data_IF_104279997200
#
_entry.id   IF_104279997200
#
_cell.length_a   1.000
_cell.length_b   1.000
_cell.length_c   1.000
_cell.angle_alpha   90.00
_cell.angle_beta   90.00
_cell.angle_gamma   90.00
#
_symmetry.space_group_name_H-M   'P 1'
#
loop_
_entity.id
_entity.type
_entity.pdbx_description
1 polymer ?
#
# COMPACT_ATOMS: atom_id res chain seq x y z
N UNK A 1 -15.64 33.48 -5.17
CA UNK A 1 -15.86 32.00 -4.60
C UNK A 1 -14.73 30.96 -4.90
N UNK A 2 -13.78 31.08 -4.31
CA UNK A 2 -12.70 29.74 -4.55
C UNK A 2 -13.38 28.38 -4.26
N UNK A 3 -13.19 27.74 -5.57
CA UNK A 3 -13.79 26.39 -5.30
C UNK A 3 -12.82 25.86 -4.42
N UNK A 4 -13.11 25.52 -3.14
CA UNK A 4 -12.45 24.53 -2.17
C UNK A 4 -12.34 23.36 -2.42
N UNK A 5 -11.09 23.28 -3.61
CA UNK A 5 -10.90 21.67 -4.33
C UNK A 5 -10.91 20.32 -2.67
N UNK A 6 -11.45 19.64 -2.77
CA UNK A 6 -11.97 18.82 -2.13
C UNK A 6 -10.60 17.95 -2.29
N UNK A 7 -9.65 17.95 -1.37
CA UNK A 7 -8.66 17.41 -1.45
C UNK A 7 -8.33 16.09 -0.23
N UNK A 8 -8.34 14.97 -1.11
CA UNK A 8 -8.07 13.24 -0.37
C UNK A 8 -7.03 12.92 -0.14
N UNK A 9 -6.27 12.25 0.89
CA UNK A 9 -5.24 11.50 1.25
C UNK A 9 -5.21 10.14 0.56
N UNK A 10 -4.14 9.83 -0.19
CA UNK A 10 -3.79 8.72 -0.38
C UNK A 10 -2.38 8.43 0.16
N UNK A 11 -1.95 7.45 1.20
CA UNK A 11 -1.38 7.22 2.34
C UNK A 11 -0.98 6.14 1.93
N UNK A 12 0.68 5.79 1.42
CA UNK A 12 1.45 4.99 0.42
C UNK A 12 2.12 4.43 1.48
N UNK A 13 2.12 2.83 2.05
CA UNK A 13 3.02 1.78 2.41
C UNK A 13 4.16 1.55 1.79
N UNK A 14 5.40 1.72 1.47
CA UNK A 14 6.32 1.19 0.34
C UNK A 14 6.16 2.20 -0.70
N UNK A 15 6.22 3.68 0.15
CA UNK A 15 6.10 4.79 -1.13
C UNK A 15 6.81 5.18 -2.56
N UNK A 16 8.06 4.04 -1.99
CA UNK A 16 9.18 4.22 -3.13
C UNK A 16 8.87 2.94 -4.02
N UNK A 17 8.76 1.95 -3.52
CA UNK A 17 8.33 0.82 -4.04
C UNK A 17 8.04 1.12 -5.62
N UNK A 18 8.02 0.17 -6.49
CA UNK A 18 7.76 -0.09 -8.06
C UNK A 18 6.31 -0.05 -8.20
N UNK A 19 5.55 -0.30 -7.12
CA UNK A 19 4.10 -0.07 -7.60
C UNK A 19 3.47 0.97 -7.29
N UNK A 20 3.94 1.49 -5.89
CA UNK A 20 3.57 2.84 -5.60
C UNK A 20 4.14 3.87 -7.02
N UNK A 21 5.27 3.99 -7.26
CA UNK A 21 5.96 4.72 -8.14
C UNK A 21 4.89 4.38 -9.36
N UNK A 22 4.66 3.11 -10.15
CA UNK A 22 4.16 3.34 -11.20
C UNK A 22 2.54 4.17 -10.92
N UNK A 23 1.97 4.15 -9.74
CA UNK A 23 0.76 4.29 -9.57
C UNK A 23 0.69 6.11 -9.16
N UNK A 24 1.62 6.57 -8.62
CA UNK A 24 2.22 8.15 -8.50
C UNK A 24 2.31 8.48 -9.92
N UNK A 25 2.97 8.08 -10.92
CA UNK A 25 3.41 8.49 -12.63
C UNK A 25 1.80 8.39 -12.84
N UNK A 26 0.78 7.05 -12.84
CA UNK A 26 -0.56 7.20 -13.51
C UNK A 26 -1.02 8.62 -13.19
N UNK A 27 -1.01 8.84 -11.74
CA UNK A 27 -1.89 10.14 -11.02
C UNK A 27 -1.30 11.30 -11.88
N UNK A 28 0.09 11.45 -11.89
CA UNK A 28 0.42 12.38 -12.86
C UNK A 28 0.05 13.22 -14.20
N UNK A 29 0.39 11.76 -14.57
CA UNK A 29 0.02 11.24 -16.13
C UNK A 29 -1.35 11.79 -16.37
N UNK A 30 -2.24 11.57 -15.80
CA UNK A 30 -3.90 11.72 -16.11
C UNK A 30 -3.51 13.44 -15.43
N UNK A 31 -3.36 13.80 -14.73
CA UNK A 31 -3.33 15.18 -14.27
C UNK A 31 -2.36 16.23 -15.70
N UNK A 32 -1.69 15.62 -15.97
CA UNK A 32 -1.27 15.98 -17.27
C UNK A 32 -1.94 15.48 -18.97
N UNK A 33 -3.30 14.96 -18.94
CA UNK A 33 -4.09 15.00 -19.67
C UNK A 33 -4.34 13.71 -20.65
N UNK A 34 -3.51 12.61 -19.95
CA UNK A 34 -3.60 11.12 -20.19
C UNK A 34 -5.48 10.65 -20.02
N UNK A 35 -5.43 9.51 -20.94
CA UNK A 35 -6.73 8.84 -21.37
C UNK A 35 -7.24 8.66 -19.99
N UNK A 36 -8.02 8.23 -19.54
CA UNK A 36 -8.24 7.55 -17.82
C UNK A 36 -8.73 6.08 -18.85
N UNK A 37 -8.27 5.46 -19.52
CA UNK A 37 -7.99 3.99 -19.97
C UNK A 37 -7.63 3.47 -18.83
N UNK A 38 -8.38 2.12 -19.01
CA UNK A 38 -8.42 1.01 -17.36
C UNK A 38 -8.65 1.33 -16.40
N UNK A 39 -8.92 2.65 -15.98
CA UNK A 39 -9.75 3.02 -14.43
C UNK A 39 -10.78 2.42 -14.80
N UNK A 40 -11.44 1.60 -13.83
CA UNK A 40 -12.72 1.02 -13.74
C UNK A 40 -13.92 2.08 -13.48
N UNK A 41 -13.38 2.55 -12.66
CA UNK A 41 -14.54 3.97 -12.51
C UNK A 41 -15.10 4.86 -13.10
N UNK A 42 -14.68 4.61 -14.29
CA UNK A 42 -14.40 5.30 -15.74
C UNK A 42 -15.67 4.68 -16.34
N UNK A 43 -15.96 3.39 -16.02
CA UNK A 43 -17.04 2.49 -16.68
C UNK A 43 -18.18 3.00 -16.84
N UNK A 44 -18.89 3.03 -17.81
CA UNK A 44 -20.45 3.05 -17.42
C UNK A 44 -21.02 2.57 -16.87
N UNK A 45 -22.15 2.85 -16.32
CA UNK A 45 -22.62 2.42 -15.09
C UNK A 45 -22.37 2.18 -13.49
N UNK A 46 -20.77 2.17 -13.96
CA UNK A 46 -19.81 2.22 -12.71
C UNK A 46 -19.40 3.54 -11.70
N UNK A 47 -19.16 4.79 -13.22
CA UNK A 47 -18.93 6.25 -13.07
C UNK A 47 -20.46 6.61 -11.98
N UNK A 48 -19.56 7.79 -10.88
CA UNK A 48 -20.27 7.74 -10.05
C UNK A 48 -19.74 8.99 -9.34
N UNK A 49 -20.63 10.32 -9.41
CA UNK A 49 -20.10 12.07 -9.40
C UNK A 49 -19.72 12.17 -8.14
N UNK A 50 -20.06 11.16 -6.64
CA UNK A 50 -20.23 11.25 -5.71
C UNK A 50 -18.12 10.69 -5.37
N UNK A 51 -17.69 10.05 -6.24
CA UNK A 51 -16.24 9.32 -6.37
C UNK A 51 -15.32 10.80 -6.75
N UNK A 52 -13.98 10.64 -5.48
CA UNK A 52 -13.22 11.73 -5.72
C UNK A 52 -12.59 11.87 -6.89
N UNK A 53 -11.89 12.68 -7.86
CA UNK A 53 -11.73 12.74 -9.04
C UNK A 53 -9.99 12.52 -8.61
N UNK A 54 -9.30 11.70 -9.19
CA UNK A 54 -7.93 11.09 -9.05
C UNK A 54 -6.78 12.00 -9.34
N UNK A 55 -7.37 13.28 -9.80
CA UNK A 55 -6.41 14.11 -9.77
C UNK A 55 -6.59 15.20 -8.17
N UNK A 56 -7.68 15.18 -7.23
CA UNK A 56 -7.77 15.51 -6.18
C UNK A 56 -7.00 14.95 -5.02
N UNK A 57 -6.20 13.98 -5.62
CA UNK A 57 -5.51 12.90 -4.20
C UNK A 57 -3.90 13.54 -4.09
N UNK A 58 -3.66 14.12 -2.54
CA UNK A 58 -2.37 14.51 -2.39
C UNK A 58 -2.02 12.85 -1.84
N UNK A 59 -0.75 12.61 -2.08
CA UNK A 59 -0.08 11.60 -2.05
C UNK A 59 1.39 11.77 -1.21
N UNK A 60 0.97 10.90 -0.12
CA UNK A 60 2.68 10.63 0.80
C UNK A 60 2.55 9.42 1.52
N UNK A 61 3.68 9.20 2.38
CA UNK A 61 3.57 7.55 2.98
C UNK A 61 4.85 7.79 3.43
N UNK A 62 4.90 6.25 3.72
CA UNK A 62 6.26 6.02 4.41
C UNK A 62 7.09 5.09 3.37
N UNK A 63 8.16 5.19 4.00
CA UNK A 63 9.28 4.09 3.08
C UNK A 63 10.82 3.57 4.42
N UNK A 64 11.02 2.67 4.23
CA UNK A 64 11.87 2.42 4.68
C UNK A 64 13.22 2.24 4.18
N UNK A 65 13.49 2.46 2.88
CA UNK A 65 14.75 2.78 2.43
C UNK A 65 14.45 3.70 1.33
N UNK A 66 15.51 3.81 -0.02
CA UNK A 66 15.55 3.70 -1.31
C UNK A 66 14.98 5.46 -1.59
N UNK A 67 14.88 5.54 -3.23
CA UNK A 67 14.74 7.06 -3.61
C UNK A 67 13.78 6.80 -5.01
N UNK A 68 12.78 7.76 -4.74
CA UNK A 68 11.87 7.48 -6.08
C UNK A 68 11.47 8.21 -7.34
N UNK A 69 13.00 8.71 -7.35
CA UNK A 69 13.97 9.28 -8.72
C UNK A 69 14.12 7.61 -9.34
N UNK A 70 15.34 6.85 -8.76
CA UNK A 70 15.90 5.71 -8.82
C UNK A 70 14.92 4.93 -9.50
N UNK A 71 13.74 4.60 -8.29
CA UNK A 71 13.02 3.24 -8.77
C UNK A 71 11.84 4.19 -10.28
N UNK A 72 11.82 5.03 -10.59
CA UNK A 72 11.05 5.51 -11.18
C UNK A 72 11.96 5.31 -12.90
N UNK A 73 13.18 6.03 -12.75
CA UNK A 73 14.04 5.77 -13.59
C UNK A 73 13.92 3.91 -13.69
N UNK A 74 14.28 3.08 -13.10
CA UNK A 74 14.11 1.44 -13.39
C UNK A 74 12.95 1.01 -14.14
N UNK A 75 12.21 2.00 -13.40
CA UNK A 75 10.63 1.31 -14.02
C UNK A 75 10.65 1.71 -15.09
N UNK A 76 11.31 2.98 -15.87
CA UNK A 76 11.60 3.39 -17.52
C UNK A 76 12.39 2.38 -18.21
N UNK A 77 13.77 2.07 -17.60
CA UNK A 77 14.66 1.11 -18.30
C UNK A 77 13.85 -0.26 -18.48
N UNK A 78 13.16 -0.62 -17.70
CA UNK A 78 12.51 -1.88 -17.92
C UNK A 78 11.28 -1.85 -18.57
N UNK A 79 10.70 -0.80 -19.25
CA UNK A 79 9.50 -0.51 -20.09
C UNK A 79 8.30 -0.36 -19.21
N UNK A 80 8.12 -0.63 -18.28
CA UNK A 80 6.99 -0.28 -17.22
C UNK A 80 6.13 1.01 -17.59
N UNK A 81 7.54 2.18 -17.36
CA UNK A 81 7.07 3.74 -17.74
C UNK A 81 7.86 4.26 -18.70
N UNK A 82 6.48 4.84 -19.34
CA UNK A 82 7.02 5.74 -20.47
C UNK A 82 7.70 7.08 -20.12
N UNK A 83 8.88 7.43 -20.69
CA UNK A 83 9.97 8.55 -20.73
C UNK A 83 8.97 9.85 -20.40
N UNK A 84 8.15 9.86 -21.24
CA UNK A 84 7.00 11.46 -21.10
C UNK A 84 6.45 11.39 -19.80
N UNK A 85 5.94 10.31 -18.88
CA UNK A 85 5.24 10.22 -17.66
C UNK A 85 6.11 10.22 -16.52
N UNK A 86 7.82 9.56 -16.62
CA UNK A 86 8.71 10.14 -16.22
C UNK A 86 9.08 11.52 -15.37
N UNK A 87 9.30 12.10 -16.84
CA UNK A 87 9.65 13.43 -17.03
C UNK A 87 8.81 14.56 -16.82
N UNK A 88 7.36 14.14 -16.66
CA UNK A 88 6.21 14.80 -16.24
C UNK A 88 5.94 14.69 -14.75
N UNK A 89 6.09 13.70 -14.34
CA UNK A 89 5.81 13.40 -13.05
C UNK A 89 7.41 13.78 -11.92
N UNK A 90 8.40 14.29 -12.29
CA UNK A 90 9.57 14.88 -11.49
C UNK A 90 9.27 15.91 -10.85
N UNK A 91 8.55 17.34 -10.73
CA UNK A 91 7.92 17.62 -9.59
C UNK A 91 7.28 17.14 -8.46
N UNK A 92 6.57 16.10 -9.14
CA UNK A 92 6.09 15.34 -7.92
C UNK A 92 6.73 14.46 -7.13
N UNK A 93 8.15 13.77 -7.60
CA UNK A 93 8.51 13.23 -6.59
C UNK A 93 9.51 14.10 -6.06
N UNK A 94 9.68 15.34 -6.18
CA UNK A 94 10.41 16.29 -5.21
C UNK A 94 9.74 16.54 -4.64
N UNK A 95 8.36 17.20 -4.50
CA UNK A 95 7.34 16.96 -3.17
C UNK A 95 7.01 16.20 -2.86
N UNK A 96 7.19 14.38 -3.10
CA UNK A 96 6.91 13.66 -2.33
C UNK A 96 8.07 12.92 -1.30
N UNK A 97 9.19 13.28 -2.04
CA UNK A 97 10.42 12.58 -0.93
C UNK A 97 10.85 13.90 0.19
N UNK A 98 10.06 14.93 0.12
CA UNK A 98 9.81 16.18 1.22
C UNK A 98 8.68 15.93 2.39
N UNK A 99 7.89 14.62 2.05
CA UNK A 99 6.71 14.45 2.82
C UNK A 99 6.80 12.93 3.11
N UNK A 100 7.24 12.30 2.94
CA UNK A 100 7.83 10.66 3.29
C UNK A 100 8.37 10.51 4.40
N UNK A 101 7.09 9.97 5.36
CA UNK A 101 8.06 9.60 6.71
C UNK A 101 8.91 8.12 7.13
N UNK A 102 9.29 7.96 7.97
CA UNK A 102 10.32 6.82 8.10
C UNK A 102 9.08 5.57 8.28
N UNK A 103 9.20 4.49 7.79
CA UNK A 103 8.79 3.48 7.84
C UNK A 103 9.09 2.32 8.67
N UNK A 104 8.44 1.31 8.70
CA UNK A 104 8.42 0.41 10.15
C UNK A 104 9.21 -0.66 9.56
N UNK A 105 10.34 -0.47 9.43
CA UNK A 105 11.58 -2.53 9.09
C UNK A 105 11.05 -3.52 9.84
N UNK A 106 11.66 -4.00 9.11
CA UNK A 106 11.48 -6.01 9.68
C UNK A 106 12.58 -5.48 10.78
N UNK A 107 13.03 -6.00 11.88
CA UNK A 107 13.88 -6.32 12.63
C UNK A 107 15.30 -6.68 12.03
N UNK A 108 14.97 -8.30 11.18
CA UNK A 108 16.42 -8.39 10.42
C UNK A 108 16.85 -7.62 9.46
N UNK A 109 15.81 -6.52 8.63
CA UNK A 109 16.32 -5.77 8.01
C UNK A 109 17.26 -4.21 7.88
N UNK A 110 18.01 -4.27 9.36
CA UNK A 110 17.89 -2.93 10.24
C UNK A 110 19.21 -2.71 9.33
N UNK A 111 19.69 -3.25 8.91
CA UNK A 111 20.98 -2.61 7.82
C UNK A 111 20.90 -2.08 7.07
N UNK A 112 19.93 -2.20 5.96
CA UNK A 112 19.56 -2.20 4.86
C UNK A 112 18.79 -0.99 4.39
N UNK A 113 18.27 -0.10 5.46
CA UNK A 113 17.15 0.79 5.80
C UNK A 113 17.91 1.94 6.04
N UNK A 114 16.75 3.07 6.10
CA UNK A 114 17.33 4.58 6.47
C UNK A 114 17.93 4.77 8.12
N UNK A 115 18.27 5.47 8.31
CA UNK A 115 18.75 5.91 9.75
C UNK A 115 17.41 6.11 10.96
N UNK A 116 16.46 6.67 10.23
CA UNK A 116 15.30 7.35 10.31
C UNK A 116 14.13 5.78 10.98
N UNK A 117 14.33 4.89 9.66
CA UNK A 117 13.39 3.87 9.72
C UNK A 117 14.25 3.15 10.89
N UNK A 118 15.24 3.14 10.93
CA UNK A 118 16.03 1.92 11.58
C UNK A 118 15.70 2.47 12.92
N UNK A 119 15.54 3.73 13.50
CA UNK A 119 15.45 4.10 14.89
C UNK A 119 13.64 4.13 15.44
N UNK A 120 13.03 3.43 14.50
CA UNK A 120 11.30 2.95 14.62
C UNK A 120 11.13 1.78 15.48
N UNK A 121 12.48 1.12 15.45
CA UNK A 121 12.90 -0.61 16.00
C UNK A 121 13.15 0.29 17.71
N UNK A 122 13.64 1.12 17.88
CA UNK A 122 13.65 1.35 19.41
C UNK A 122 12.56 1.91 20.40
N UNK A 123 11.15 1.91 19.21
CA UNK A 123 10.15 1.92 20.49
C UNK A 123 9.34 0.54 19.95
N UNK A 124 9.01 0.54 21.61
CA UNK A 124 7.64 0.14 21.47
C UNK A 124 6.26 -0.24 20.84
N UNK A 125 6.10 -1.39 20.38
CA UNK A 125 4.77 -1.56 19.34
C UNK A 125 3.78 -0.04 19.43
N UNK A 126 3.37 -0.10 20.30
CA UNK A 126 2.43 1.22 20.83
C UNK A 126 2.88 2.82 20.81
N UNK A 127 4.11 2.59 20.35
CA UNK A 127 5.35 3.96 20.09
C UNK A 127 4.99 3.85 18.87
N UNK A 128 5.48 3.10 18.02
CA UNK A 128 5.18 2.74 16.26
C UNK A 128 3.86 3.06 16.04
N UNK A 129 2.58 2.56 16.74
CA UNK A 129 1.44 3.05 16.47
C UNK A 129 1.01 4.83 16.26
N UNK A 130 1.67 4.55 17.66
CA UNK A 130 1.47 6.60 17.92
C UNK A 130 2.21 7.39 17.01
N UNK A 131 2.84 7.24 16.63
CA UNK A 131 4.11 7.28 15.53
C UNK A 131 3.54 7.42 14.10
N UNK A 132 2.55 6.47 13.65
CA UNK A 132 2.08 6.44 12.76
C UNK A 132 1.24 7.33 12.34
N UNK A 133 -0.18 7.08 13.67
CA UNK A 133 -1.34 7.89 13.65
C UNK A 133 -0.75 9.52 13.67
N UNK A 134 0.50 9.98 14.31
CA UNK A 134 0.72 11.44 14.39
C UNK A 134 1.35 11.56 13.13
N UNK A 135 1.74 10.67 12.03
CA UNK A 135 1.63 11.45 10.60
C UNK A 135 0.36 11.62 9.62
N UNK A 136 -0.61 10.61 10.04
CA UNK A 136 -1.89 10.35 9.30
C UNK A 136 -2.60 12.28 9.78
N UNK A 137 -2.05 12.79 11.13
CA UNK A 137 -2.72 13.55 11.60
C UNK A 137 -1.95 14.74 11.10
N UNK A 138 -0.52 14.74 10.70
CA UNK A 138 0.13 15.67 10.59
C UNK A 138 -0.13 15.96 9.02
N UNK A 139 -0.36 15.05 7.96
CA UNK A 139 -0.91 15.19 6.65
C UNK A 139 -2.04 15.61 6.19
N UNK A 140 -2.75 15.39 7.21
CA UNK A 140 -4.11 15.67 6.94
C UNK A 140 -4.33 17.58 7.59
N UNK A 141 -3.16 17.98 8.45
CA UNK A 141 -3.83 18.74 9.19
C UNK A 141 -2.86 20.20 7.90
N UNK A 142 -2.06 19.67 7.15
CA UNK A 142 -0.79 20.34 6.64
C UNK A 142 -1.27 20.40 5.32
N UNK A 143 -2.02 19.67 5.01
CA UNK A 143 -2.75 19.42 3.41
C UNK A 143 -4.20 19.93 3.13
N UNK A 144 -4.88 20.08 4.55
CA UNK A 144 -5.94 20.68 4.94
C UNK A 144 -6.69 19.12 3.98
N UNK A 145 -6.61 17.87 4.25
CA UNK A 145 -7.28 16.92 3.69
C UNK A 145 -8.36 16.55 4.05
N UNK A 146 -9.53 16.46 3.61
CA UNK A 146 -10.80 16.14 3.82
C UNK A 146 -11.20 14.30 4.62
N UNK A 147 -10.51 13.73 3.63
CA UNK A 147 -10.29 12.56 4.05
C UNK A 147 -8.93 11.49 3.25
N UNK A 148 -8.35 10.73 4.08
CA UNK A 148 -7.69 9.81 3.55
C UNK A 148 -8.08 8.27 3.73
N UNK A 149 -6.94 7.47 3.04
CA UNK A 149 -6.60 6.21 2.82
C UNK A 149 -5.02 5.72 3.09
N UNK A 150 -5.45 4.41 3.70
CA UNK A 150 -3.61 4.04 3.77
C UNK A 150 -4.18 2.52 2.96
N UNK A 151 -3.19 2.71 2.05
CA UNK A 151 -2.79 1.49 0.84
C UNK A 151 -1.19 0.90 1.47
N UNK A 152 -1.71 -0.46 1.78
CA UNK A 152 -0.20 -1.28 2.15
C UNK A 152 0.42 -2.49 1.04
N UNK A 153 1.31 -1.50 0.35
CA UNK A 153 1.64 -1.94 -1.02
C UNK A 153 3.28 -2.33 -0.82
N UNK A 154 4.17 -2.23 0.37
CA UNK A 154 5.43 -2.67 0.81
C UNK A 154 5.69 -4.43 0.46
N UNK A 155 6.69 -4.64 0.06
CA UNK A 155 6.94 -5.69 -0.28
C UNK A 155 6.35 -6.88 0.83
N UNK A 156 6.37 -8.11 0.16
CA UNK A 156 6.32 -9.28 0.73
C UNK A 156 7.03 -9.19 2.12
N UNK A 157 6.23 -9.77 2.84
CA UNK A 157 6.14 -10.01 4.57
C UNK A 157 7.05 -11.28 4.79
N UNK A 158 8.02 -11.07 5.19
CA UNK A 158 8.62 -12.84 6.23
C UNK A 158 7.07 -13.64 6.74
N UNK A 159 7.43 -14.70 6.78
CA UNK A 159 6.60 -15.48 7.22
C UNK A 159 6.82 -15.80 9.04
N UNK A 160 5.86 -15.55 9.57
CA UNK A 160 5.54 -15.54 11.31
C UNK A 160 5.17 -16.41 12.22
N UNK A 161 5.72 -16.60 12.98
CA UNK A 161 4.80 -17.45 14.17
C UNK A 161 3.49 -17.01 14.32
N UNK A 162 2.47 -17.87 14.35
CA UNK A 162 1.05 -17.64 14.53
C UNK A 162 0.93 -16.63 15.96
N UNK A 163 0.22 -15.45 15.97
CA UNK A 163 0.01 -14.86 17.01
C UNK A 163 -0.57 -15.70 17.99
N UNK A 164 -0.82 -15.32 19.23
CA UNK A 164 -1.39 -15.37 20.58
C UNK A 164 -2.83 -15.80 19.65
N UNK A 165 -3.68 -16.71 20.91
CA UNK A 165 -5.50 -17.24 20.21
C UNK A 165 -5.96 -15.83 20.66
N UNK A 166 -5.64 -15.02 21.78
CA UNK A 166 -6.26 -13.94 21.78
C UNK A 166 -6.87 -13.14 20.20
N UNK A 167 -5.69 -12.93 19.38
CA UNK A 167 -5.51 -12.31 17.71
C UNK A 167 -6.80 -12.66 17.31
N UNK A 168 -7.16 -13.84 17.82
CA UNK A 168 -8.52 -14.96 17.02
C UNK A 168 -9.37 -14.13 17.30
N UNK A 169 -9.93 -13.42 18.44
CA UNK A 169 -11.25 -13.02 19.32
C UNK A 169 -11.43 -11.51 18.47
N UNK A 170 -12.46 -11.52 17.52
CA UNK A 170 -13.28 -10.46 17.00
C UNK A 170 -13.57 -8.88 18.02
N UNK A 171 -13.96 -9.83 19.35
CA UNK A 171 -14.02 -8.73 20.33
C UNK A 171 -12.89 -7.54 20.89
N UNK A 172 -11.76 -8.79 20.76
CA UNK A 172 -10.65 -8.41 21.34
C UNK A 172 -10.19 -6.81 20.65
N UNK A 173 -9.22 -6.12 21.83
CA UNK A 173 -8.65 -4.71 21.62
C UNK A 173 -7.35 -5.47 21.12
N UNK A 174 -7.54 -4.72 20.04
CA UNK A 174 -5.67 -4.96 19.05
C UNK A 174 -5.03 -3.94 20.03
N UNK A 175 -4.91 -2.69 20.34
CA UNK A 175 -4.11 -1.80 20.88
C UNK A 175 -3.67 -1.95 22.29
N UNK A 176 -4.51 -3.05 22.88
CA UNK A 176 -4.11 -3.49 24.39
C UNK A 176 -3.00 -5.32 24.58
N UNK A 177 -3.57 -5.67 23.20
CA UNK A 177 -2.65 -6.80 21.96
C UNK A 177 -1.49 -6.56 22.18
N UNK A 178 -1.22 -5.23 21.53
CA UNK A 178 0.63 -4.95 21.09
C UNK A 178 1.19 -4.35 22.52
N UNK A 179 0.59 -4.57 24.11
CA UNK A 179 1.32 -4.81 24.54
C UNK A 179 2.18 -5.94 25.19
N UNK A 180 1.31 -6.84 24.71
CA UNK A 180 1.58 -8.50 24.08
C UNK A 180 2.61 -8.74 23.65
N UNK A 181 2.27 -8.49 22.78
CA UNK A 181 2.59 -8.93 20.87
C UNK A 181 4.06 -8.93 20.81
N UNK A 182 4.37 -10.18 20.28
CA UNK A 182 6.09 -10.19 19.82
C UNK A 182 6.64 -9.12 18.74
N UNK A 183 7.66 -8.87 19.22
CA UNK A 183 8.52 -7.38 18.26
C UNK A 183 8.04 -7.82 17.19
N UNK A 184 8.16 -9.03 16.34
CA UNK A 184 8.39 -9.29 15.12
C UNK A 184 7.25 -9.19 14.36
N UNK A 185 5.67 -8.89 15.39
CA UNK A 185 4.51 -8.91 14.30
C UNK A 185 4.71 -8.16 13.40
N UNK A 186 3.77 -8.72 12.33
CA UNK A 186 3.53 -8.06 11.29
C UNK A 186 3.33 -6.86 11.10
N UNK A 187 4.14 -6.04 10.21
CA UNK A 187 3.73 -4.74 9.87
C UNK A 187 3.05 -4.02 8.98
N UNK A 188 1.92 -4.67 8.28
CA UNK A 188 0.66 -4.18 7.98
C UNK A 188 -0.01 -4.56 8.99
N UNK A 189 -0.20 -5.29 10.17
CA UNK A 189 -0.77 -5.17 11.34
C UNK A 189 -0.57 -3.42 11.79
N UNK A 190 0.28 -3.12 12.35
CA UNK A 190 0.70 -1.84 13.06
C UNK A 190 0.25 -0.45 12.14
N UNK A 191 0.19 -0.66 10.63
CA UNK A 191 -0.05 -0.01 9.37
C UNK A 191 -1.68 0.17 9.97
N UNK A 192 -2.44 -0.99 9.68
CA UNK A 192 -3.82 -1.02 9.68
C UNK A 192 -4.24 -0.49 10.78
N UNK A 193 -3.62 -0.95 11.74
CA UNK A 193 -4.55 -0.60 13.81
C UNK A 193 -3.90 0.72 13.46
N UNK A 194 -3.27 1.76 13.27
CA UNK A 194 -2.83 3.20 13.02
C UNK A 194 -3.84 4.01 11.94
N UNK A 195 -3.82 3.37 10.97
CA UNK A 195 -5.42 4.08 10.04
C UNK A 195 -6.84 3.59 10.89
N UNK A 196 -7.13 2.48 11.19
CA UNK A 196 -8.06 2.29 12.10
C UNK A 196 -8.20 3.73 13.18
N UNK A 197 -7.36 3.55 13.82
CA UNK A 197 -7.53 4.88 15.24
C UNK A 197 -7.64 6.15 14.49
N UNK A 198 -7.53 6.40 13.57
CA UNK A 198 -7.63 7.27 12.90
C UNK A 198 -8.45 7.52 11.76
N UNK A 199 -9.80 6.70 11.73
CA UNK A 199 -10.82 6.58 11.57
C UNK A 199 -10.24 6.29 9.80
N UNK A 200 -9.46 5.95 9.14
CA UNK A 200 -9.07 5.96 7.85
C UNK A 200 -9.67 4.78 7.52
N UNK A 201 -9.59 4.04 6.08
CA UNK A 201 -9.89 3.07 5.80
C UNK A 201 -8.28 2.56 5.10
N UNK A 202 -8.47 1.57 5.23
CA UNK A 202 -7.28 0.38 5.04
C UNK A 202 -7.37 -0.47 3.90
N UNK A 203 -6.60 -0.57 2.99
CA UNK A 203 -6.35 -1.27 1.95
C UNK A 203 -5.14 -2.18 2.13
N UNK A 204 -4.93 -3.68 2.05
CA UNK A 204 -4.17 -4.49 2.14
C UNK A 204 -3.82 -4.91 0.33
N UNK A 205 -2.83 -4.33 -0.14
CA UNK A 205 -2.87 -4.53 -1.87
C UNK A 205 -1.32 -5.78 -1.58
N UNK A 206 -1.32 -6.22 -0.49
CA UNK A 206 -0.38 -7.55 -0.50
C UNK A 206 -0.54 -8.55 0.45
N UNK A 207 0.03 -9.88 0.64
CA UNK A 207 -0.67 -11.56 0.69
C UNK A 207 -0.65 -11.12 2.13
N UNK A 208 0.13 -9.96 3.16
CA UNK A 208 0.38 -9.96 4.33
C UNK A 208 -0.75 -9.59 4.80
N UNK A 209 -0.54 -10.24 6.56
CA UNK A 209 -2.05 -10.05 6.85
C UNK A 209 -2.43 -9.15 7.08
N UNK A 210 -2.30 -7.88 7.43
CA UNK A 210 -2.94 -6.38 7.65
C UNK A 210 -3.81 -6.66 8.63
N UNK A 211 -5.09 -5.91 8.15
CA UNK A 211 -6.26 -5.93 8.51
C UNK A 211 -7.02 -7.03 8.66
N UNK A 212 -6.62 -8.62 8.00
CA UNK A 212 -7.41 -9.77 8.26
C UNK A 212 -7.60 -10.48 9.03
N UNK A 213 -6.59 -10.21 10.12
CA UNK A 213 -6.82 -10.84 11.39
C UNK A 213 -7.43 -10.54 12.51
N UNK A 214 -8.86 -11.30 13.17
CA UNK A 214 -9.31 -11.38 13.62
C UNK A 214 -10.10 -10.16 14.62
N UNK A 215 -9.06 -9.88 15.72
CA UNK A 215 -8.98 -8.72 16.71
C UNK A 215 -8.98 -7.16 15.77
N UNK A 216 -8.23 -7.06 14.91
CA UNK A 216 -7.97 -6.26 13.88
C UNK A 216 -9.19 -5.71 12.61
N UNK A 217 -9.61 -6.64 12.47
CA UNK A 217 -11.49 -6.85 11.55
C UNK A 217 -12.18 -6.33 12.91
N UNK A 218 -11.84 -6.78 13.59
CA UNK A 218 -13.38 -6.72 14.68
C UNK A 218 -13.24 -5.20 15.41
N UNK A 219 -11.99 -4.88 15.59
CA UNK A 219 -11.77 -3.04 16.00
C UNK A 219 -12.19 -1.94 14.73
N UNK A 220 -11.73 -2.86 13.69
CA UNK A 220 -12.35 -1.86 11.98
C UNK A 220 -13.87 -2.12 12.10
N UNK A 221 -14.52 -3.05 12.63
CA UNK A 221 -16.44 -3.04 12.43
C UNK A 221 -16.64 -2.02 13.43
N UNK A 222 -16.56 -1.83 14.98
CA UNK A 222 -17.03 -1.17 16.26
C UNK A 222 -16.61 0.18 15.78
N UNK A 223 -15.08 0.43 15.38
CA UNK A 223 -14.95 2.22 14.99
C UNK A 223 -15.44 2.70 13.37
N UNK A 224 -16.85 1.27 12.55
CA UNK A 224 -17.19 1.52 11.59
C UNK A 224 -16.32 2.27 10.58
N UNK A 225 -14.48 1.90 10.16
CA UNK A 225 -13.64 2.01 9.66
C UNK A 225 -13.82 0.53 8.35
N UNK A 226 -13.73 0.98 7.25
CA UNK A 226 -13.51 -0.34 5.93
C UNK A 226 -12.21 -0.68 5.77
N UNK A 227 -12.09 -1.70 6.03
CA UNK A 227 -11.12 -2.75 5.61
C UNK A 227 -10.77 -3.78 4.16
N UNK A 228 -10.31 -3.84 3.55
CA UNK A 228 -10.07 -4.55 1.88
C UNK A 228 -8.93 -4.95 2.16
N UNK A 229 -9.12 -6.13 1.10
CA UNK A 229 -8.27 -6.94 0.87
C UNK A 229 -8.06 -8.78 1.14
N UNK A 230 -7.21 -9.35 0.96
CA UNK A 230 -5.65 -9.73 0.83
C UNK A 230 -5.74 -9.19 -0.61
N UNK A 231 -4.21 -8.93 -1.08
CA UNK A 231 -4.02 -8.86 -2.41
C UNK A 231 -4.38 -8.22 -3.12
N UNK A 232 -3.70 -7.11 -4.47
CA UNK A 232 -4.21 -6.96 -5.63
C UNK A 232 -4.12 -7.99 -6.35
N UNK A 233 -4.31 -7.70 -7.73
CA UNK A 233 -4.71 -8.79 -8.52
C UNK A 233 -4.17 -8.11 -10.19
N UNK A 234 -2.79 -8.27 -10.30
CA UNK A 234 -2.32 -7.84 -11.04
C UNK A 234 -1.80 -9.15 -12.08
N UNK A 235 -1.03 -8.79 -13.23
CA UNK A 235 0.03 -9.35 -14.15
C UNK A 235 -0.63 -10.89 -14.13
N UNK A 236 -0.37 -11.85 -14.21
CA UNK A 236 -0.51 -13.35 -14.31
C UNK A 236 -1.48 -13.57 -13.94
N UNK A 237 -1.59 -13.81 -12.70
CA UNK A 237 -2.98 -13.86 -11.80
C UNK A 237 -4.60 -13.55 -12.79
N UNK A 238 -4.24 -12.03 -13.39
CA UNK A 238 -5.63 -11.25 -13.73
C UNK A 238 -5.73 -11.89 -15.62
N UNK A 239 -4.64 -12.22 -15.68
CA UNK A 239 -4.81 -13.05 -17.00
C UNK A 239 -5.14 -14.32 -16.99
N UNK A 240 -5.20 -15.23 -16.30
CA UNK A 240 -5.92 -16.12 -15.91
C UNK A 240 -7.09 -16.23 -15.16
N UNK A 241 -7.14 -15.28 -14.66
CA UNK A 241 -8.61 -15.41 -14.09
C UNK A 241 -9.35 -14.69 -15.23
N UNK A 242 -8.94 -13.86 -16.20
CA UNK A 242 -9.50 -13.80 -16.99
C UNK A 242 -10.27 -14.93 -18.52
N UNK A 243 -8.69 -16.05 -18.97
CA UNK A 243 -9.15 -16.98 -20.05
C UNK A 243 -9.47 -18.17 -19.02
N UNK A 244 -9.44 -18.21 -18.01
CA UNK A 244 -10.06 -19.68 -17.06
C UNK A 244 -11.50 -19.83 -17.80
N UNK A 245 -12.29 -18.75 -17.57
CA UNK A 245 -13.68 -19.06 -18.07
C UNK A 245 -14.02 -19.40 -19.79
N UNK A 246 -12.85 -19.13 -20.50
CA UNK A 246 -12.74 -19.16 -21.98
C UNK A 246 -12.79 -20.10 -22.01
N UNK A 247 -11.53 -21.07 -21.75
CA UNK A 247 -11.28 -22.42 -21.23
C UNK A 247 -12.18 -23.25 -20.99
N UNK A 248 -12.61 -23.23 -20.10
CA UNK A 248 -14.06 -23.94 -19.26
C UNK A 248 -15.07 -24.23 -20.50
N UNK A 249 -15.56 -22.78 -20.92
CA UNK A 249 -16.98 -22.67 -21.52
C UNK A 249 -16.88 -23.47 -22.75
N UNK A 250 -15.04 -23.93 -23.59
CA UNK A 250 -14.90 -24.16 -24.16
C UNK A 250 -14.61 -25.79 -24.34
N UNK A 251 -15.08 -26.33 -23.14
CA UNK A 251 -14.65 -27.32 -22.92
C UNK A 251 -13.17 -27.44 -23.28
N UNK A 252 -12.14 -27.14 -23.28
CA UNK A 252 -10.92 -27.40 -23.31
C UNK A 252 -10.23 -27.76 -22.17
N UNK A 253 -9.13 -28.86 -22.11
CA UNK A 253 -8.02 -29.04 -21.03
C UNK A 253 -7.06 -28.45 -21.17
N UNK A 254 -6.44 -27.51 -20.04
CA UNK A 254 -5.59 -26.88 -20.21
C UNK A 254 -4.21 -28.00 -19.36
N UNK A 255 -3.39 -28.36 -20.29
CA UNK A 255 -2.33 -29.10 -20.04
C UNK A 255 -1.61 -28.86 -19.02
N UNK A 256 -0.76 -27.40 -18.79
CA UNK A 256 0.01 -26.50 -18.01
C UNK A 256 -0.27 -25.06 -18.81
N UNK A 257 0.53 -24.29 -17.51
CA UNK A 257 0.32 -22.93 -17.99
C UNK A 257 1.60 -22.28 -17.32
N UNK A 258 2.72 -21.83 -17.88
CA UNK A 258 3.75 -21.50 -16.83
C UNK A 258 3.84 -19.84 -17.18
N UNK A 259 4.59 -19.07 -16.22
CA UNK A 259 4.18 -17.78 -16.08
C UNK A 259 5.65 -17.18 -14.88
N UNK A 260 6.37 -16.54 -15.80
CA UNK A 260 7.32 -16.37 -14.80
C UNK A 260 7.19 -14.61 -14.33
N UNK A 261 7.12 -14.53 -12.94
CA UNK A 261 7.50 -12.94 -12.36
C UNK A 261 9.11 -12.67 -12.88
N UNK A 262 8.97 -12.47 -13.99
CA UNK A 262 9.86 -10.89 -14.91
C UNK A 262 10.80 -9.70 -14.40
N UNK A 263 9.45 -9.11 -14.09
CA UNK A 263 9.88 -7.47 -13.77
C UNK A 263 10.05 -7.68 -11.87
N UNK A 264 10.93 -8.15 -11.63
CA UNK A 264 11.44 -7.49 -10.39
C UNK A 264 11.07 -6.67 -9.74
N UNK A 265 10.13 -7.57 -8.67
CA UNK A 265 10.25 -6.80 -6.91
C UNK A 265 10.89 -7.42 -6.13
N UNK A 266 11.53 -6.62 -5.02
CA UNK A 266 12.48 -7.53 -4.25
C UNK A 266 11.78 -9.07 -3.37
N UNK A 267 11.20 -10.00 -4.33
CA UNK A 267 10.16 -10.85 -3.69
C UNK A 267 11.03 -11.37 -4.34
N UNK A 268 11.57 -11.71 -5.78
CA UNK A 268 12.47 -13.17 -6.13
C UNK A 268 14.00 -12.66 -5.19
N UNK A 269 14.37 -11.67 -4.83
CA UNK A 269 15.64 -11.68 -3.82
C UNK A 269 15.43 -12.00 -2.57
N UNK A 270 14.29 -12.07 -1.44
CA UNK A 270 13.34 -12.83 -0.42
C UNK A 270 13.44 -14.20 -0.97
N UNK A 271 12.96 -14.61 -2.00
CA UNK A 271 13.05 -16.10 -2.47
C UNK A 271 14.11 -16.68 -2.45
N UNK A 272 15.42 -15.98 -2.61
CA UNK A 272 16.74 -16.63 -2.45
C UNK A 272 17.82 -16.65 -0.99
N UNK A 273 16.78 -16.33 -0.29
CA UNK A 273 17.20 -16.02 1.35
C UNK A 273 17.19 -17.70 1.41
N UNK A 274 17.80 -18.65 1.70
CA UNK A 274 17.48 -19.72 1.89
C UNK A 274 17.31 -19.80 3.93
N UNK A 275 16.27 -19.98 4.66
CA UNK A 275 15.32 -19.85 5.92
C UNK A 275 16.64 -20.84 6.66
#
# INVERSE_FOLDING_TARGET
MSIEVNRNGLFLVGVRGAIATTVLHGIEGIRGGMPLTGLVTELEGLKNSAWPDVESFFVSGWDISGDSHETAELMHRIGVLPKDVVDLAGGLRDRLEMSIAPGVPEPEDVELVDPNSAAMLDLSLLEIVDSLRQDLKNWCKTEKLRRGVVVYMASAEREREPLPKEWEDDDADPIKLLEKAPRNISRSVLYAIAAICEGMPFINFTPAPGAAISAVAGFARRKGVPVLGNDGKTGETLLKTALAPMFRDRNLNVLAWEGYNMLGNKDGAALKDPM
#
